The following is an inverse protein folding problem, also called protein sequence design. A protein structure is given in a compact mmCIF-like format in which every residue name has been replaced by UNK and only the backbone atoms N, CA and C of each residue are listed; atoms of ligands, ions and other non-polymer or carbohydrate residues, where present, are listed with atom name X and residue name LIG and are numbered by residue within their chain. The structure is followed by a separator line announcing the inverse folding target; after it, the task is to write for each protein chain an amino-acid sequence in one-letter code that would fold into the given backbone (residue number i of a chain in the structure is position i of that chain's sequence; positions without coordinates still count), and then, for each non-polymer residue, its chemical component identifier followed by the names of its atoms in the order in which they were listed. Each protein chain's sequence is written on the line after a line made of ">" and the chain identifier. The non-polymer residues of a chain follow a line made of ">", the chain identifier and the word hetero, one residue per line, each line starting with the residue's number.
data_IF_473825522716
#
_entry.id   IF_473825522716
#
_cell.length_a   1.000
_cell.length_b   1.000
_cell.length_c   1.000
_cell.angle_alpha   90.00
_cell.angle_beta   90.00
_cell.angle_gamma   90.00
#
_symmetry.space_group_name_H-M   'P 1'
#
loop_
_entity.id
_entity.type
_entity.pdbx_description
1 polymer ?
#
# COMPACT_ATOMS: atom_id res chain seq x y z
N UNK A 1 -6.99 -9.28 24.09
CA UNK A 1 -7.47 -7.75 24.08
C UNK A 1 -7.18 -6.24 23.12
N UNK A 2 -8.20 -5.24 23.24
CA UNK A 2 -8.22 -4.12 22.17
C UNK A 2 -6.93 -3.43 22.28
N UNK A 3 -6.27 -3.27 21.41
CA UNK A 3 -4.97 -2.54 21.53
C UNK A 3 -5.58 -1.28 21.43
N UNK A 4 -6.25 -0.48 20.73
CA UNK A 4 -6.75 0.84 20.66
C UNK A 4 -8.22 1.07 19.99
N UNK A 5 -9.22 1.92 20.64
CA UNK A 5 -10.40 2.36 20.00
C UNK A 5 -10.42 4.11 20.28
N UNK A 6 -11.48 4.13 18.85
CA UNK A 6 -12.01 5.88 18.56
C UNK A 6 -13.01 5.99 18.43
N UNK A 7 -13.33 7.26 18.02
CA UNK A 7 -14.76 7.20 17.50
C UNK A 7 -14.62 7.19 16.06
N UNK A 8 -13.92 7.33 14.85
CA UNK A 8 -13.91 7.19 13.50
C UNK A 8 -12.33 6.79 13.75
N UNK A 9 -12.31 6.02 12.44
CA UNK A 9 -11.17 5.53 11.46
C UNK A 9 -11.31 5.96 9.91
N UNK A 10 -10.07 6.46 9.56
CA UNK A 10 -9.61 6.20 7.71
C UNK A 10 -8.81 4.88 7.48
N UNK A 11 -9.06 3.78 6.81
CA UNK A 11 -8.44 3.13 6.38
C UNK A 11 -8.32 2.93 4.78
N UNK A 12 -7.08 2.73 4.65
CA UNK A 12 -6.45 2.40 3.78
C UNK A 12 -6.32 1.29 2.58
N UNK A 13 -5.54 0.67 4.05
CA UNK A 13 -4.90 -0.76 3.68
C UNK A 13 -4.88 -1.35 5.00
N UNK A 14 -4.60 -2.71 5.11
CA UNK A 14 -4.23 -3.67 6.55
C UNK A 14 -3.17 -2.79 6.59
N UNK A 15 -2.94 -2.51 8.15
CA UNK A 15 -1.84 -1.34 9.14
C UNK A 15 -1.48 -0.25 8.17
N UNK A 16 -2.30 -0.01 7.33
CA UNK A 16 -1.90 1.50 6.68
C UNK A 16 -3.43 2.23 6.98
N UNK A 17 -3.69 2.97 8.31
CA UNK A 17 -4.49 3.58 9.22
C UNK A 17 -4.12 4.74 9.95
N UNK A 18 -5.60 5.65 9.80
CA UNK A 18 -5.57 6.84 10.95
C UNK A 18 -6.81 6.72 11.84
N UNK A 19 -6.75 6.35 13.01
CA UNK A 19 -7.53 6.53 14.05
C UNK A 19 -7.69 8.22 14.64
N UNK A 20 -9.33 8.47 15.00
CA UNK A 20 -9.66 9.52 15.41
C UNK A 20 -9.27 9.38 16.83
N UNK A 21 -9.18 9.83 17.60
CA UNK A 21 -8.86 9.68 19.17
C UNK A 21 -10.57 10.32 19.51
N UNK A 22 -10.14 11.77 19.20
CA UNK A 22 -11.69 12.69 19.59
C UNK A 22 -11.93 13.39 18.68
N UNK A 23 -12.97 14.04 18.46
CA UNK A 23 -13.62 15.06 17.59
C UNK A 23 -12.60 16.39 17.46
N UNK A 24 -11.72 16.40 18.42
CA UNK A 24 -10.64 17.51 17.94
C UNK A 24 -9.54 17.24 17.34
N UNK A 25 -9.49 16.67 16.43
CA UNK A 25 -8.40 16.83 15.75
C UNK A 25 -7.00 15.76 15.93
N UNK A 26 -7.28 14.90 17.15
CA UNK A 26 -6.19 14.07 17.88
C UNK A 26 -6.51 13.11 17.38
N UNK A 27 -5.25 12.90 16.70
CA UNK A 27 -5.38 11.59 15.38
C UNK A 27 -4.30 10.57 15.45
N UNK A 28 -4.17 9.45 15.16
CA UNK A 28 -2.89 8.51 15.42
C UNK A 28 -2.47 7.89 14.16
N UNK A 29 -1.52 7.97 13.49
CA UNK A 29 -1.05 7.90 12.24
C UNK A 29 -0.61 6.27 12.21
N UNK A 30 -0.92 5.12 11.90
CA UNK A 30 -0.18 3.79 11.63
C UNK A 30 0.13 3.94 10.04
N UNK A 31 1.57 3.45 10.21
CA UNK A 31 1.36 3.19 8.36
C UNK A 31 3.09 2.38 8.99
N UNK A 32 2.49 1.04 7.98
CA UNK A 32 3.65 -0.06 7.72
C UNK A 32 4.73 0.01 6.77
N UNK A 33 5.72 0.36 7.04
CA UNK A 33 7.06 0.22 6.35
C UNK A 33 7.46 1.92 6.15
N UNK A 34 6.47 3.10 6.57
CA UNK A 34 7.08 3.76 6.67
C UNK A 34 7.62 4.25 7.72
N UNK A 35 9.07 4.92 7.59
CA UNK A 35 9.45 5.82 9.03
C UNK A 35 9.08 7.12 9.39
N UNK A 36 7.96 7.88 10.31
CA UNK A 36 7.40 8.70 10.84
C UNK A 36 8.08 9.63 10.98
N UNK A 37 9.31 9.21 11.82
CA UNK A 37 10.17 10.43 12.60
C UNK A 37 10.61 11.00 11.43
N UNK A 38 10.92 10.45 10.20
CA UNK A 38 12.38 11.24 8.99
C UNK A 38 10.86 11.71 8.33
N UNK A 39 9.55 10.68 7.82
CA UNK A 39 8.84 11.19 7.05
C UNK A 39 7.89 11.39 7.82
N UNK A 40 7.45 13.08 8.19
CA UNK A 40 5.80 13.28 8.49
C UNK A 40 4.80 13.28 7.83
N UNK A 41 4.27 12.77 7.73
CA UNK A 41 2.95 12.35 7.48
C UNK A 41 1.82 13.17 7.98
N UNK A 42 1.26 13.78 7.04
CA UNK A 42 0.16 14.23 7.49
C UNK A 42 -1.23 13.86 7.73
N UNK A 43 -2.46 14.05 7.92
CA UNK A 43 -3.93 13.99 7.71
C UNK A 43 -4.36 14.17 6.42
N UNK A 44 -3.84 15.40 6.32
CA UNK A 44 -4.39 15.50 4.67
C UNK A 44 -3.92 15.18 3.38
N UNK A 45 -2.68 15.25 3.95
CA UNK A 45 -1.93 14.06 2.36
C UNK A 45 -2.82 12.57 2.63
N UNK A 46 -2.98 11.92 3.52
CA UNK A 46 -3.80 10.80 3.76
C UNK A 46 -5.54 10.91 2.84
N UNK A 47 -5.77 12.45 3.26
CA UNK A 47 -6.74 12.25 2.71
C UNK A 47 -6.61 12.78 0.67
N UNK A 48 -5.89 13.43 0.64
CA UNK A 48 -5.66 14.21 -1.04
C UNK A 48 -5.19 12.64 -1.93
N UNK A 49 -4.78 11.49 -0.99
CA UNK A 49 -4.23 10.22 -1.67
C UNK A 49 -5.40 9.44 -1.96
N UNK A 50 -6.62 9.94 -1.22
CA UNK A 50 -7.88 8.85 -1.31
C UNK A 50 -8.92 9.99 -2.57
N UNK A 51 -9.07 11.42 -2.04
CA UNK A 51 -10.04 12.07 -3.18
C UNK A 51 -9.18 12.19 -4.54
N UNK A 52 -8.02 12.77 -4.52
CA UNK A 52 -7.43 13.23 -5.73
C UNK A 52 -6.31 11.82 -6.44
N UNK A 53 -6.39 10.76 -5.77
CA UNK A 53 -5.59 9.89 -6.29
C UNK A 53 -4.17 10.53 -6.34
N UNK A 54 -3.91 11.18 -4.92
CA UNK A 54 -2.16 11.47 -5.04
C UNK A 54 -1.55 10.27 -4.41
N UNK A 55 -0.35 10.53 -4.73
CA UNK A 55 1.16 9.73 -4.27
C UNK A 55 1.96 10.28 -3.32
N UNK A 56 1.96 10.18 -2.05
CA UNK A 56 2.87 10.85 -1.51
C UNK A 56 4.20 10.18 -0.99
N UNK A 57 5.16 10.50 -1.57
CA UNK A 57 6.60 9.54 -1.60
C UNK A 57 7.00 9.44 0.32
N UNK A 58 7.85 8.61 0.06
CA UNK A 58 8.52 8.72 1.30
C UNK A 58 9.94 8.13 1.06
N UNK A 59 10.71 8.63 1.98
CA UNK A 59 12.45 8.26 1.91
C UNK A 59 12.23 7.42 3.04
N UNK A 60 13.11 6.00 2.86
CA UNK A 60 13.50 5.18 3.38
C UNK A 60 14.80 4.74 3.31
N UNK A 61 15.43 4.68 4.57
CA UNK A 61 17.02 5.20 4.89
C UNK A 61 17.04 3.26 5.54
N UNK A 62 18.22 2.53 4.69
CA UNK A 62 18.76 1.42 5.55
C UNK A 62 19.53 1.12 5.47
N UNK A 63 20.56 0.41 5.83
CA UNK A 63 21.52 -0.20 5.91
C UNK A 63 21.95 -1.13 5.35
N UNK A 64 23.07 -1.22 4.75
CA UNK A 64 23.52 -2.25 3.54
C UNK A 64 25.30 -2.63 3.70
N UNK A 65 25.86 -3.85 3.78
CA UNK A 65 26.65 -4.03 3.85
C UNK A 65 27.54 -4.73 2.99
N UNK A 66 28.28 -4.47 1.82
CA UNK A 66 29.38 -4.33 0.83
C UNK A 66 30.53 -4.49 0.74
N UNK A 67 30.84 -5.68 0.63
CA UNK A 67 32.57 -6.03 0.49
C UNK A 67 33.06 -5.31 1.95
N UNK A 68 32.31 -6.38 2.89
CA UNK A 68 33.03 -5.49 4.67
C UNK A 68 32.20 -3.96 4.90
N UNK A 69 32.52 -3.17 3.99
CA UNK A 69 31.99 -2.13 4.08
C UNK A 69 30.10 -2.06 4.42
N UNK A 70 30.05 -0.65 5.16
CA UNK A 70 28.56 -0.99 5.69
C UNK A 70 28.07 0.68 5.25
N UNK A 71 27.46 0.80 4.80
CA UNK A 71 26.62 2.48 3.53
C UNK A 71 25.16 1.98 4.39
N UNK A 72 25.18 3.54 4.47
CA UNK A 72 23.32 4.25 4.41
C UNK A 72 23.08 4.14 2.97
N UNK A 73 22.07 3.51 2.47
CA UNK A 73 21.40 3.91 1.27
C UNK A 73 19.89 4.40 1.66
N UNK A 74 19.74 5.24 0.77
CA UNK A 74 18.56 6.17 1.14
C UNK A 74 17.82 5.73 -0.56
N UNK A 75 16.41 5.21 -0.38
CA UNK A 75 15.80 4.95 -1.45
C UNK A 75 14.36 5.37 -1.35
N UNK A 76 13.77 6.22 -2.39
CA UNK A 76 12.59 6.93 -2.51
C UNK A 76 11.77 5.68 -2.72
N UNK A 77 10.39 5.75 -2.36
CA UNK A 77 9.46 4.83 -2.00
C UNK A 77 7.87 5.36 -2.56
N UNK A 78 7.13 4.91 -2.86
CA UNK A 78 5.62 5.45 -2.63
C UNK A 78 5.14 5.00 -0.99
N UNK A 79 5.27 5.89 0.00
CA UNK A 79 4.65 5.63 0.70
C UNK A 79 3.53 5.64 1.06
N UNK A 80 2.43 6.44 0.70
CA UNK A 80 0.56 6.55 0.79
C UNK A 80 0.56 6.70 -0.59
N UNK A 81 -0.45 5.70 -1.00
CA UNK A 81 -1.37 5.60 -2.01
C UNK A 81 -2.90 5.44 -1.96
N UNK A 82 -3.51 6.03 -2.59
CA UNK A 82 -4.87 5.86 -2.73
C UNK A 82 -5.28 4.26 -2.84
N UNK A 83 -4.94 3.80 -3.35
CA UNK A 83 -5.52 2.26 -3.99
C UNK A 83 -4.12 1.17 -3.92
N UNK A 84 -4.87 0.46 -3.23
CA UNK A 84 -3.99 -0.76 -2.65
C UNK A 84 -4.60 -2.11 -3.37
N UNK A 85 -5.34 -1.93 -4.21
CA UNK A 85 -5.48 -3.35 -5.13
C UNK A 85 -4.26 -4.00 -5.63
N UNK A 86 -3.86 -5.20 -4.93
CA UNK A 86 -3.08 -5.91 -5.38
C UNK A 86 -3.43 -6.72 -6.48
N UNK A 87 -4.52 -7.50 -6.65
CA UNK A 87 -5.25 -8.28 -7.37
C UNK A 87 -7.00 -8.28 -7.82
N UNK A 88 -6.96 -8.69 -8.71
CA UNK A 88 -8.46 -8.82 -9.69
C UNK A 88 -8.86 -10.25 -9.18
N UNK A 89 -9.68 -10.73 -9.11
CA UNK A 89 -10.43 -11.90 -8.95
C UNK A 89 -11.33 -12.41 -10.20
N UNK A 90 -10.86 -13.10 -10.94
CA UNK A 90 -11.98 -13.75 -11.73
C UNK A 90 -13.25 -14.74 -11.64
N UNK A 91 -13.60 -14.55 -12.59
CA UNK A 91 -15.09 -15.59 -12.73
C UNK A 91 -14.55 -17.52 -12.04
N UNK A 92 -13.69 -17.47 -12.66
CA UNK A 92 -12.93 -19.07 -12.34
C UNK A 92 -12.57 -19.47 -10.46
N UNK A 93 -12.79 -18.20 -9.63
CA UNK A 93 -11.83 -17.65 -8.33
C UNK A 93 -10.27 -17.32 -8.65
N UNK A 94 -9.79 -17.86 -9.77
CA UNK A 94 -8.14 -17.10 -10.29
C UNK A 94 -7.99 -16.05 -9.68
N UNK A 95 -6.89 -15.63 -9.28
CA UNK A 95 -6.42 -14.10 -8.51
C UNK A 95 -5.18 -14.08 -9.74
N UNK A 96 -5.39 -12.84 -10.28
CA UNK A 96 -4.35 -12.31 -11.21
C UNK A 96 -3.97 -10.84 -10.86
N UNK A 97 -2.48 -10.67 -11.09
CA UNK A 97 -2.18 -9.31 -10.66
C UNK A 97 -2.90 -7.94 -11.09
N UNK A 98 -3.60 -6.83 -10.05
CA UNK A 98 -3.95 -5.73 -10.61
C UNK A 98 -3.07 -4.98 -11.57
N UNK A 99 -3.06 -4.67 -12.31
CA UNK A 99 -2.84 -3.58 -13.44
C UNK A 99 -4.00 -2.50 -13.58
N UNK A 100 -3.09 -1.42 -13.38
CA UNK A 100 -3.65 -0.11 -13.99
C UNK A 100 -4.63 0.43 -15.11
N UNK A 101 -5.73 0.34 -15.10
CA UNK A 101 -6.63 0.46 -16.44
C UNK A 101 -7.17 -1.04 -16.92
N UNK A 102 -6.69 -1.86 -16.29
CA UNK A 102 -7.19 -3.65 -16.59
C UNK A 102 -8.33 -3.55 -15.69
N UNK A 103 -9.17 -4.38 -16.30
CA UNK A 103 -10.44 -5.63 -15.79
C UNK A 103 -10.03 -6.51 -15.73
N UNK A 104 -11.45 -7.05 -15.48
CA UNK A 104 -11.40 -9.11 -15.30
C UNK A 104 -11.45 -9.00 -16.30
N UNK A 105 -12.26 -8.58 -17.51
CA UNK A 105 -12.09 -8.80 -18.87
C UNK A 105 -10.88 -9.28 -19.42
N UNK A 106 -9.66 -8.38 -19.46
CA UNK A 106 -8.64 -8.42 -20.04
C UNK A 106 -7.89 -9.28 -19.43
N UNK A 107 -7.95 -10.50 -19.09
CA UNK A 107 -7.12 -11.41 -18.82
C UNK A 107 -7.40 -12.99 -19.02
N UNK A 108 -7.26 -13.47 -19.90
CA UNK A 108 -7.24 -14.92 -20.16
C UNK A 108 -6.95 -15.87 -19.64
N UNK A 109 -7.79 -16.87 -19.01
CA UNK A 109 -6.86 -17.97 -18.63
C UNK A 109 -7.31 -19.37 -19.31
N UNK A 110 -5.63 -19.82 -19.44
CA UNK A 110 -5.74 -20.69 -20.49
C UNK A 110 -6.57 -22.02 -20.62
N UNK A 111 -7.51 -22.46 -20.72
CA UNK A 111 -8.17 -23.30 -20.28
C UNK A 111 -6.85 -25.08 -20.07
N UNK A 112 -7.24 -26.12 -19.94
CA UNK A 112 -6.41 -27.54 -19.53
C UNK A 112 -5.82 -28.06 -20.82
N UNK A 113 -6.97 -27.74 -21.99
CA UNK A 113 -6.49 -28.32 -23.47
C UNK A 113 -5.51 -27.40 -24.31
N UNK A 114 -5.68 -26.31 -23.56
CA UNK A 114 -4.62 -25.38 -24.52
C UNK A 114 -3.18 -24.93 -24.36
N UNK A 115 -2.94 -25.60 -22.92
CA UNK A 115 -2.08 -25.72 -22.46
C UNK A 115 -1.05 -26.79 -22.94
N UNK A 116 -1.90 -27.60 -23.39
CA UNK A 116 -1.20 -28.82 -24.08
C UNK A 116 -0.58 -29.02 -25.73
N UNK A 117 -0.72 -27.24 -26.41
CA UNK A 117 -0.53 -27.40 -27.96
C UNK A 117 0.45 -26.40 -27.61
N UNK A 118 1.21 -26.41 -26.38
CA UNK A 118 2.27 -24.81 -26.55
C UNK A 118 3.53 -25.66 -26.59
N UNK A 119 4.39 -27.09 -26.16
CA UNK A 119 4.81 -27.75 -25.89
C UNK A 119 5.21 -28.47 -27.83
#
# INVERSE_FOLDING_TARGET
>A
AIERQGPSMIALAPKNYITFKNYCDDSKIKLKGVNQKTNKITKDQIVDCINEGKITKCTNMRLGQKNHQMSQLSIEKNGITGIHTKMIVLENQSCCPYMYGLTAKDYSVPTPLAAQMLD
#
